data_IF_092129287387
#
_entry.id   IF_092129287387
#
_cell.length_a   1.000
_cell.length_b   1.000
_cell.length_c   1.000
_cell.angle_alpha   90.00
_cell.angle_beta   90.00
_cell.angle_gamma   90.00
#
_symmetry.space_group_name_H-M   'P 1'
#
loop_
_entity.id
_entity.type
_entity.pdbx_description
1 polymer ?
#
# COMPACT_ATOMS: atom_id res chain seq x y z
N UNK A 1 10.40 4.51 18.27
CA UNK A 1 9.17 4.40 18.30
C UNK A 1 9.25 3.44 17.12
N UNK A 2 7.79 2.29 16.92
CA UNK A 2 7.57 1.86 15.67
C UNK A 2 6.56 2.82 15.36
N UNK A 3 6.83 2.58 13.86
CA UNK A 3 5.71 2.85 13.30
C UNK A 3 4.38 2.30 13.18
N UNK A 4 2.84 3.22 14.10
CA UNK A 4 1.98 2.75 13.76
C UNK A 4 0.77 2.43 12.47
N UNK A 5 0.50 1.17 12.18
CA UNK A 5 -0.28 1.52 10.95
C UNK A 5 -1.48 0.98 10.58
N UNK A 6 -2.16 1.47 9.85
CA UNK A 6 -3.93 1.17 10.00
C UNK A 6 -4.41 1.17 8.67
N UNK A 7 -5.22 0.54 8.53
CA UNK A 7 -6.15 0.33 6.93
C UNK A 7 -7.19 1.57 7.13
N UNK A 8 -7.28 1.39 5.95
CA UNK A 8 -9.00 2.64 5.54
C UNK A 8 -9.06 2.33 4.56
N UNK A 9 -10.88 2.86 3.78
CA UNK A 9 -11.09 2.71 2.60
C UNK A 9 -10.95 4.02 2.14
N UNK A 10 -10.42 4.85 0.65
CA UNK A 10 -9.74 5.61 -0.03
C UNK A 10 -10.15 6.67 0.45
N UNK A 11 -11.81 7.12 1.21
CA UNK A 11 -12.43 8.08 1.38
C UNK A 11 -11.37 9.18 2.69
N UNK A 12 -10.72 7.96 3.25
CA UNK A 12 -9.75 8.54 4.19
C UNK A 12 -8.94 9.62 3.88
N UNK A 13 -8.55 9.42 2.20
CA UNK A 13 -7.98 9.98 1.92
C UNK A 13 -8.49 11.30 1.26
N UNK A 14 -9.37 10.91 1.10
CA UNK A 14 -10.41 12.40 0.13
C UNK A 14 -10.85 13.20 1.51
N UNK A 15 -10.35 12.62 2.70
CA UNK A 15 -11.11 13.54 4.09
C UNK A 15 -9.74 14.64 3.98
N UNK A 16 -8.78 14.36 2.92
CA UNK A 16 -7.20 15.30 3.28
C UNK A 16 -7.00 14.64 4.60
N UNK A 17 -6.66 13.94 5.24
CA UNK A 17 -6.18 12.89 6.27
C UNK A 17 -4.33 13.24 6.20
N UNK A 18 -3.77 14.21 7.15
CA UNK A 18 -2.20 14.01 7.07
C UNK A 18 -1.72 13.14 7.13
N UNK A 19 -2.04 11.56 7.70
CA UNK A 19 -1.66 10.56 8.07
C UNK A 19 -1.59 9.34 7.03
N UNK A 20 -2.62 9.86 6.14
CA UNK A 20 -3.43 9.14 4.90
C UNK A 20 -2.53 8.83 3.91
N UNK A 21 -2.25 7.32 3.18
CA UNK A 21 -1.40 7.25 2.39
C UNK A 21 -2.12 6.18 1.64
N UNK A 22 -1.94 6.74 0.21
CA UNK A 22 -2.47 5.78 -1.17
C UNK A 22 -1.92 5.36 -1.51
N UNK A 23 -1.92 3.91 -1.63
CA UNK A 23 -1.07 2.74 -1.87
C UNK A 23 -1.59 2.58 -3.07
N UNK A 24 -2.57 2.60 -4.06
CA UNK A 24 -3.02 2.50 -4.96
C UNK A 24 -1.97 2.86 -6.02
N UNK A 25 -1.68 1.82 -7.18
CA UNK A 25 -0.67 2.43 -8.41
C UNK A 25 -1.05 3.35 -9.19
N UNK A 26 -2.59 3.51 -9.34
CA UNK A 26 -3.69 4.55 -10.34
C UNK A 26 -2.91 6.18 -9.48
N UNK A 27 -3.35 6.06 -8.35
CA UNK A 27 -2.86 7.01 -7.24
C UNK A 27 -1.87 7.65 -7.37
N UNK A 28 -0.80 6.78 -6.82
CA UNK A 28 0.51 7.35 -6.79
C UNK A 28 1.11 7.63 -8.13
N UNK A 29 0.61 7.66 -9.19
CA UNK A 29 1.09 7.71 -10.83
C UNK A 29 0.43 9.08 -11.15
N UNK A 30 -1.09 9.35 -10.57
CA UNK A 30 -1.46 10.66 -10.68
C UNK A 30 -0.67 11.59 -10.30
N UNK A 31 0.12 11.41 -8.44
CA UNK A 31 1.01 12.32 -7.75
C UNK A 31 1.98 12.45 -8.46
N UNK A 32 2.87 11.13 -9.12
CA UNK A 32 4.01 11.44 -9.91
C UNK A 32 3.64 12.44 -11.54
N UNK A 33 2.62 12.33 -12.21
CA UNK A 33 2.28 12.99 -13.08
C UNK A 33 1.74 14.10 -12.74
N UNK A 34 1.78 14.49 -11.43
CA UNK A 34 1.49 15.92 -11.09
C UNK A 34 2.78 16.96 -10.45
N UNK A 35 4.26 15.86 -10.40
CA UNK A 35 5.32 16.43 -9.74
C UNK A 35 5.11 16.33 -8.07
N UNK A 36 3.85 15.63 -7.60
CA UNK A 36 3.94 15.68 -6.18
C UNK A 36 4.57 14.56 -5.77
N UNK A 37 4.59 14.59 -4.34
CA UNK A 37 5.61 13.25 -3.91
C UNK A 37 4.08 12.44 -3.78
N UNK A 38 4.19 10.84 -3.83
CA UNK A 38 3.73 9.70 -3.86
C UNK A 38 4.26 8.65 -2.64
N UNK A 39 4.12 9.57 -1.52
CA UNK A 39 4.31 8.30 -0.55
C UNK A 39 3.51 6.64 -0.45
N UNK A 40 2.87 6.03 -0.91
CA UNK A 40 2.37 5.04 -0.98
C UNK A 40 3.16 4.33 -2.35
N UNK A 41 3.83 4.66 -3.10
CA UNK A 41 4.37 4.36 -4.08
C UNK A 41 5.23 2.94 -3.78
N UNK A 42 5.80 3.02 -2.67
CA UNK A 42 6.36 1.82 -2.32
C UNK A 42 5.88 0.38 -1.80
N UNK A 43 4.46 0.73 -2.21
CA UNK A 43 3.25 -0.25 -1.73
C UNK A 43 2.77 -0.87 -3.17
N UNK A 44 2.89 0.11 -3.89
CA UNK A 44 1.98 0.24 -5.10
C UNK A 44 2.45 -1.22 -6.13
N UNK A 45 0.75 -2.27 -6.35
CA UNK A 45 1.64 -3.27 -7.02
C UNK A 45 1.86 -2.66 -8.67
N UNK A 46 2.69 -3.41 -9.66
CA UNK A 46 3.00 -3.05 -10.70
C UNK A 46 1.69 -2.88 -11.62
N UNK A 47 1.78 -2.46 -12.87
CA UNK A 47 0.73 -2.37 -13.98
C UNK A 47 0.92 -3.61 -14.35
N UNK A 48 2.27 -4.79 -14.67
CA UNK A 48 1.73 -5.96 -15.07
C UNK A 48 1.17 -6.51 -14.18
N UNK A 49 1.16 -6.80 -13.24
CA UNK A 49 0.58 -7.57 -11.85
C UNK A 49 -0.75 -7.33 -11.71
N UNK A 50 -1.59 -5.69 -11.90
CA UNK A 50 -2.61 -5.19 -11.93
C UNK A 50 -3.31 -6.00 -13.61
N UNK A 51 -2.47 -5.95 -14.68
CA UNK A 51 -3.43 -6.14 -15.86
C UNK A 51 -3.90 -7.73 -16.02
N UNK A 52 -2.46 -8.45 -15.55
CA UNK A 52 -2.61 -9.76 -15.33
C UNK A 52 -4.27 -10.22 -14.28
N UNK A 53 -3.72 -9.48 -13.46
CA UNK A 53 -5.46 -9.86 -12.35
C UNK A 53 -6.14 -9.53 -12.98
N UNK A 54 -6.65 -8.12 -13.62
CA UNK A 54 -7.78 -7.96 -14.36
C UNK A 54 -8.41 -8.66 -15.51
N UNK A 55 -7.15 -9.14 -15.92
CA UNK A 55 -7.49 -10.37 -17.01
C UNK A 55 -7.93 -11.67 -17.13
N UNK A 56 -7.70 -11.86 -15.74
CA UNK A 56 -8.17 -12.55 -15.02
C UNK A 56 -6.73 -14.24 -15.30
N UNK A 57 -5.64 -13.54 -15.57
CA UNK A 57 -4.32 -14.36 -15.89
C UNK A 57 -3.59 -14.87 -14.74
N UNK A 58 -4.32 -14.48 -13.35
CA UNK A 58 -3.48 -14.69 -12.49
C UNK A 58 -5.06 -15.18 -11.24
N UNK A 59 -4.76 -16.13 -10.52
CA UNK A 59 -5.79 -16.28 -9.31
C UNK A 59 -5.38 -15.60 -8.36
N UNK A 60 -6.39 -15.08 -7.40
CA UNK A 60 -6.12 -14.76 -6.32
C UNK A 60 -4.85 -14.65 -5.67
N UNK A 61 -4.66 -16.42 -5.40
CA UNK A 61 -3.55 -16.51 -4.32
C UNK A 61 -2.34 -16.25 -5.33
N UNK A 62 -1.97 -16.72 -6.68
CA UNK A 62 -1.11 -16.37 -7.54
C UNK A 62 -0.74 -14.72 -7.55
N UNK A 63 -1.60 -14.04 -7.36
CA UNK A 63 -1.84 -12.21 -7.11
C UNK A 63 -0.84 -11.90 -5.67
N UNK A 64 -1.43 -13.23 -4.69
CA UNK A 64 -0.92 -12.87 -3.18
C UNK A 64 0.47 -12.98 -3.67
N UNK A 65 1.24 -13.74 -3.92
CA UNK A 65 2.53 -14.12 -4.33
C UNK A 65 3.19 -13.40 -4.22
N UNK A 66 2.77 -12.99 -5.78
CA UNK A 66 3.75 -12.03 -7.04
C UNK A 66 4.00 -10.44 -6.32
N UNK A 67 2.54 -9.92 -5.47
CA UNK A 67 2.54 -8.77 -4.75
C UNK A 67 3.49 -9.08 -3.59
N UNK A 68 2.97 -10.35 -2.89
CA UNK A 68 4.66 -10.40 -1.53
C UNK A 68 5.56 -10.24 -2.41
N UNK A 69 5.92 -10.32 -3.50
CA UNK A 69 7.10 -10.71 -4.26
C UNK A 69 7.69 -9.07 -4.42
N UNK A 70 7.32 -8.37 -5.08
CA UNK A 70 7.29 -6.94 -5.05
C UNK A 70 6.76 -5.85 -4.35
N UNK A 71 6.66 -6.01 -2.97
CA UNK A 71 6.67 -5.61 -2.07
C UNK A 71 8.01 -6.15 -1.34
N UNK A 72 9.02 -7.56 -1.18
CA UNK A 72 9.98 -7.35 -0.68
C UNK A 72 11.02 -7.07 -1.79
N UNK A 73 11.07 -6.78 -2.87
CA UNK A 73 11.45 -6.06 -3.76
C UNK A 73 11.86 -4.70 -3.66
N UNK A 74 10.49 -4.08 -3.39
CA UNK A 74 10.61 -2.42 -2.98
C UNK A 74 11.47 -2.35 -1.58
N UNK A 75 11.02 -3.24 -0.34
CA UNK A 75 11.83 -2.69 0.47
C UNK A 75 13.19 -3.19 0.19
N UNK A 76 14.11 -3.60 -0.34
CA UNK A 76 15.48 -4.13 -0.12
C UNK A 76 15.74 -2.48 -1.21
N UNK A 77 15.17 -2.42 -2.66
CA UNK A 77 15.66 -1.45 -3.71
C UNK A 77 14.78 0.15 -3.17
N UNK A 78 14.31 0.33 -2.21
CA UNK A 78 13.54 1.49 -2.16
C UNK A 78 14.02 1.86 -0.76
N UNK A 79 15.40 1.61 -0.10
CA UNK A 79 15.45 1.36 1.43
C UNK A 79 14.90 2.84 1.80
N UNK A 80 15.52 3.83 1.22
CA UNK A 80 15.27 4.92 1.86
C UNK A 80 14.11 5.31 2.07
N UNK A 81 12.95 5.12 1.09
CA UNK A 81 11.75 5.85 1.30
C UNK A 81 10.83 4.58 2.26
N UNK A 82 11.36 3.94 2.27
CA UNK A 82 10.84 2.74 3.66
C UNK A 82 11.23 3.26 4.95
N UNK A 83 12.85 3.50 4.99
CA UNK A 83 12.96 4.09 6.35
C UNK A 83 12.34 5.33 6.53
N UNK A 84 11.80 6.53 5.77
CA UNK A 84 10.86 7.58 5.56
C UNK A 84 9.57 7.12 6.07
N UNK A 85 9.27 6.13 5.60
CA UNK A 85 7.75 5.90 5.71
C UNK A 85 7.62 5.27 7.35
N UNK A 86 8.52 4.22 7.31
CA UNK A 86 9.17 3.80 8.99
C UNK A 86 9.52 4.73 9.68
N UNK A 87 9.99 5.63 9.80
CA UNK A 87 9.82 7.00 10.64
C UNK A 87 8.28 7.63 11.18
N UNK A 88 7.83 7.50 10.43
CA UNK A 88 6.26 8.06 11.08
C UNK A 88 5.59 8.10 12.36
N UNK A 89 5.22 8.41 13.36
CA UNK A 89 4.48 8.06 14.36
C UNK A 89 3.78 7.00 13.61
N UNK A 90 2.76 7.46 12.87
CA UNK A 90 1.61 6.45 12.39
C UNK A 90 1.50 7.27 10.59
N UNK A 91 0.73 5.70 10.33
CA UNK A 91 0.73 6.06 9.00
C UNK A 91 -1.27 5.02 8.40
N UNK A 92 -2.01 6.00 7.44
CA UNK A 92 -3.00 4.92 7.55
C UNK A 92 -3.14 4.41 5.88
N UNK A 93 -2.71 3.25 5.37
CA UNK A 93 -3.09 2.70 4.13
C UNK A 93 -4.46 2.93 3.80
N UNK A 94 -4.31 3.10 2.80
CA UNK A 94 -5.72 3.70 1.68
C UNK A 94 -5.72 3.17 0.13
N UNK A 95 -6.90 2.31 0.53
CA UNK A 95 -6.90 1.69 -1.06
C UNK A 95 -8.46 2.14 -1.76
N UNK A 96 -8.37 2.06 -3.37
CA UNK A 96 -9.97 2.59 -3.43
C UNK A 96 -10.59 0.56 -3.59
N UNK A 97 -10.03 -0.82 -3.46
CA UNK A 97 -10.94 -1.73 -3.32
C UNK A 97 -12.15 -1.90 -2.51
N UNK A 98 -12.88 -1.92 -2.90
CA UNK A 98 -13.91 -2.21 -2.02
C UNK A 98 -14.29 -3.71 -0.89
N UNK A 99 -13.94 -4.34 -1.82
CA UNK A 99 -13.82 -5.89 -1.55
C UNK A 99 -12.90 -6.34 0.10
N UNK A 100 -12.92 -6.39 0.54
CA UNK A 100 -11.91 -6.75 1.92
C UNK A 100 -10.84 -7.65 1.45
N UNK A 101 -11.19 -8.89 0.67
CA UNK A 101 -10.76 -10.32 0.92
C UNK A 101 -9.23 -10.55 -0.59
N UNK A 102 -9.65 -9.84 -1.04
CA UNK A 102 -8.50 -9.33 -1.88
C UNK A 102 -7.73 -7.93 -2.25
N UNK A 103 -8.18 -7.39 -0.80
CA UNK A 103 -7.89 -6.09 -1.27
C UNK A 103 -5.85 -6.11 -0.77
N UNK A 104 -5.13 -5.24 -1.95
CA UNK A 104 -3.96 -5.02 -1.68
C UNK A 104 -3.44 -4.54 -0.16
N UNK A 105 -3.93 -3.60 0.06
CA UNK A 105 -3.87 -2.78 1.45
C UNK A 105 -4.33 -4.10 2.65
N UNK A 106 -4.43 -4.97 2.79
CA UNK A 106 -4.40 -6.12 3.21
C UNK A 106 -3.10 -7.08 3.52
N UNK A 107 -2.66 -7.28 2.19
CA UNK A 107 -1.83 -7.92 2.17
C UNK A 107 -0.40 -7.15 2.42
N UNK A 108 -0.94 -5.35 1.91
CA UNK A 108 0.57 -5.45 2.64
C UNK A 108 0.37 -4.32 4.32
N UNK A 109 -1.03 -5.00 4.59
CA UNK A 109 -1.05 -5.13 6.09
C UNK A 109 -0.69 -6.39 7.32
N UNK A 110 -0.34 -7.71 6.16
CA UNK A 110 -0.17 -9.20 6.77
C UNK A 110 1.58 -8.76 6.68
N UNK A 111 2.16 -7.82 5.43
CA UNK A 111 3.68 -7.68 5.44
C UNK A 111 4.31 -6.65 6.60
N UNK A 112 3.37 -6.04 7.00
CA UNK A 112 3.62 -5.00 7.87
C UNK A 112 4.87 -5.23 9.24
N UNK A 113 4.35 -6.29 10.31
CA UNK A 113 4.88 -7.10 11.39
C UNK A 113 6.28 -7.61 10.81
N UNK A 114 6.37 -8.06 10.07
CA UNK A 114 7.32 -8.56 8.90
C UNK A 114 8.86 -7.72 8.55
N UNK A 115 7.92 -6.27 8.27
CA UNK A 115 8.91 -4.72 7.54
C UNK A 115 9.22 -3.89 9.12
N UNK A 116 8.72 -4.21 10.06
CA UNK A 116 8.73 -3.34 11.26
C UNK A 116 8.20 -2.00 11.82
N UNK A 117 7.03 -2.20 11.06
CA UNK A 117 5.48 -1.41 11.38
C UNK A 117 4.90 -2.62 12.40
N UNK A 118 3.82 -1.69 13.43
CA UNK A 118 2.94 -2.26 13.97
C UNK A 118 1.48 -2.24 13.26
N UNK A 119 0.76 -3.60 13.04
CA UNK A 119 -0.45 -3.61 12.26
C UNK A 119 -1.44 -3.16 13.80
N UNK A 120 -2.68 -1.92 13.43
CA UNK A 120 -3.41 -1.39 14.16
C UNK A 120 -4.90 -1.71 13.72
N UNK A 121 -4.77 -2.55 12.86
CA UNK A 121 -6.19 -2.85 12.43
C UNK A 121 -6.65 -2.01 11.43
N UNK A 122 -8.09 -2.00 10.57
CA UNK A 122 -9.10 -1.42 9.97
C UNK A 122 -9.66 0.00 10.56
N UNK A 123 -9.73 0.77 10.51
CA UNK A 123 -10.47 2.58 10.84
C UNK A 123 -11.64 2.93 10.01
N UNK A 124 -12.70 3.09 10.38
CA UNK A 124 -13.20 3.58 9.86
C UNK A 124 -13.03 5.39 9.07
N UNK A 125 -13.55 5.40 7.93
CA UNK A 125 -13.12 6.60 7.15
C UNK A 125 -14.08 7.82 7.48
#
# INVERSE_FOLDING_TARGET
MRCQVHTAQIRYVKANKPDAVDVSRVGNWLLEKARKEAPGEIFAPSWDLLRAAQAGLVTADEYDMHFMAEMRASYRYRRREWDAFLARPRAVLCCYEPYPEHCHRHICASARPTLGAIDCGEIES
#
